data_IF_595499135254
#
_entry.id   IF_595499135254
#
_cell.length_a   1.000
_cell.length_b   1.000
_cell.length_c   1.000
_cell.angle_alpha   90.00
_cell.angle_beta   90.00
_cell.angle_gamma   90.00
#
_symmetry.space_group_name_H-M   'P 1'
#
loop_
_entity.id
_entity.type
_entity.pdbx_description
1 polymer ?
#
# COMPACT_ATOMS: atom_id res chain seq x y z
N UNK A 1 -5.84 -57.40 6.91
CA UNK A 1 -6.43 -56.18 7.77
C UNK A 1 -6.27 -54.83 6.94
N UNK A 2 -7.36 -54.72 6.36
CA UNK A 2 -7.56 -53.23 5.43
C UNK A 2 -8.43 -52.26 7.03
N UNK A 3 -7.72 -51.73 7.89
CA UNK A 3 -8.79 -50.90 8.90
C UNK A 3 -7.56 -49.41 8.40
N UNK A 4 -7.72 -48.72 7.40
CA UNK A 4 -7.47 -47.23 7.17
C UNK A 4 -8.05 -47.34 5.57
N UNK A 5 -9.16 -47.78 4.90
CA UNK A 5 -9.91 -47.15 3.93
C UNK A 5 -10.93 -46.06 4.49
N UNK A 6 -10.68 -45.03 4.49
CA UNK A 6 -11.86 -43.87 4.47
C UNK A 6 -12.91 -44.37 3.03
N UNK A 7 -14.31 -44.70 3.62
CA UNK A 7 -15.03 -45.29 2.50
C UNK A 7 -16.09 -44.33 1.91
N UNK A 8 -15.61 -43.01 2.18
CA UNK A 8 -16.70 -41.87 1.52
C UNK A 8 -15.45 -40.31 1.67
N UNK A 9 -15.14 -39.36 1.08
CA UNK A 9 -14.56 -38.35 0.79
C UNK A 9 -16.02 -37.23 1.37
N UNK A 10 -15.79 -37.10 2.47
CA UNK A 10 -16.66 -36.16 3.59
C UNK A 10 -15.91 -35.33 3.69
N UNK A 11 -14.86 -33.94 2.74
CA UNK A 11 -14.14 -33.43 2.48
C UNK A 11 -14.46 -32.20 1.45
N UNK A 12 -15.85 -31.50 1.37
CA UNK A 12 -16.17 -30.84 0.43
C UNK A 12 -15.56 -29.87 -0.05
N UNK A 13 -14.46 -30.24 -0.88
CA UNK A 13 -13.30 -29.38 -1.80
C UNK A 13 -14.13 -27.96 -2.51
N UNK A 14 -15.04 -27.36 -1.48
CA UNK A 14 -15.50 -26.16 -2.18
C UNK A 14 -15.89 -25.35 -1.27
N UNK A 15 -14.66 -25.08 0.09
CA UNK A 15 -14.18 -23.24 0.72
C UNK A 15 -13.44 -22.82 -0.51
N UNK A 16 -14.29 -21.86 -1.44
CA UNK A 16 -13.21 -21.22 -2.12
C UNK A 16 -12.60 -20.45 -0.96
N UNK A 17 -11.03 -20.24 -1.66
CA UNK A 17 -10.26 -19.75 -0.72
C UNK A 17 -10.50 -18.11 -0.94
N UNK A 18 -11.04 -17.44 0.13
CA UNK A 18 -11.24 -16.33 0.25
C UNK A 18 -9.78 -15.15 0.51
N UNK A 19 -10.11 -14.76 -1.16
CA UNK A 19 -8.78 -14.16 -1.17
C UNK A 19 -8.86 -12.59 -0.38
N UNK A 20 -7.86 -13.22 1.12
CA UNK A 20 -7.49 -11.99 1.75
C UNK A 20 -7.22 -11.16 1.08
N UNK A 21 -7.59 -9.75 1.35
CA UNK A 21 -7.04 -8.53 0.34
C UNK A 21 -5.68 -8.22 1.25
N UNK A 22 -4.57 -8.43 0.23
CA UNK A 22 -3.24 -8.20 1.06
C UNK A 22 -2.77 -6.81 1.24
N UNK A 23 -2.10 -6.56 2.17
CA UNK A 23 -1.70 -5.23 2.87
C UNK A 23 -2.86 -4.79 4.02
N UNK A 24 -3.28 -5.36 4.74
CA UNK A 24 -4.00 -5.08 6.11
C UNK A 24 -2.85 -4.36 7.15
N UNK A 25 -1.49 -5.60 7.03
CA UNK A 25 -0.61 -5.26 8.08
C UNK A 25 0.44 -4.59 7.20
N UNK A 26 1.46 -3.81 8.31
CA UNK A 26 2.47 -3.52 7.49
C UNK A 26 3.39 -3.54 8.81
N UNK A 27 4.50 -3.95 8.88
CA UNK A 27 5.37 -4.09 9.53
C UNK A 27 6.76 -2.54 9.30
N UNK A 28 6.57 -2.28 11.28
CA UNK A 28 7.63 -1.32 10.82
C UNK A 28 8.79 -1.21 10.47
N UNK A 29 9.63 -1.00 9.97
CA UNK A 29 11.04 -0.31 9.97
C UNK A 29 11.96 0.04 10.91
N UNK A 30 11.39 0.44 11.62
CA UNK A 30 12.57 1.01 13.00
C UNK A 30 12.05 -0.14 14.33
N UNK A 31 11.25 -0.78 14.16
CA UNK A 31 10.64 -1.86 15.59
C UNK A 31 10.34 -2.92 15.20
N UNK A 32 10.19 -3.35 13.97
CA UNK A 32 9.98 -4.52 13.88
C UNK A 32 8.40 -5.01 13.87
N UNK A 33 7.62 -4.16 14.51
CA UNK A 33 5.86 -4.38 14.69
C UNK A 33 5.35 -4.58 14.03
N UNK A 34 4.50 -5.29 13.90
CA UNK A 34 3.17 -5.49 12.70
C UNK A 34 2.05 -5.04 13.43
N UNK A 35 1.66 -3.88 12.68
CA UNK A 35 0.89 -2.72 12.86
C UNK A 35 -0.53 -2.92 11.84
N UNK A 36 -1.37 -2.62 12.20
CA UNK A 36 -2.85 -2.77 11.19
C UNK A 36 -2.95 -1.24 10.51
N UNK A 37 -2.78 -1.83 9.14
CA UNK A 37 -3.30 -0.28 8.61
C UNK A 37 -3.92 0.41 8.58
N UNK A 38 -5.07 0.37 9.46
CA UNK A 38 -6.08 1.27 10.24
C UNK A 38 -5.85 1.97 11.20
N UNK A 39 -4.87 1.27 12.35
CA UNK A 39 -4.28 1.71 13.10
C UNK A 39 -2.89 2.75 13.13
N UNK A 40 -2.62 2.66 12.00
CA UNK A 40 -1.83 3.59 11.19
C UNK A 40 -1.99 5.32 11.01
N UNK A 41 -3.39 4.78 9.57
CA UNK A 41 -4.12 5.50 9.43
C UNK A 41 -5.19 6.87 10.81
N UNK A 42 -5.21 6.00 11.69
CA UNK A 42 -5.56 6.92 13.33
C UNK A 42 -4.22 7.66 13.61
N UNK A 43 -3.16 7.14 13.77
CA UNK A 43 -1.88 7.59 14.57
C UNK A 43 -1.28 8.57 13.30
N UNK A 44 -1.92 8.85 12.40
CA UNK A 44 -1.31 9.95 10.88
C UNK A 44 -0.08 9.21 10.69
N UNK A 45 -0.27 8.21 10.42
CA UNK A 45 1.22 7.00 9.77
C UNK A 45 2.51 7.14 10.32
N UNK A 46 2.26 7.15 11.89
CA UNK A 46 3.09 7.28 13.00
C UNK A 46 3.34 6.01 13.71
N UNK A 47 4.28 4.95 13.82
CA UNK A 47 4.20 4.17 14.82
C UNK A 47 4.00 4.17 16.10
N UNK A 48 3.49 3.38 16.68
CA UNK A 48 2.70 3.65 18.22
C UNK A 48 3.39 3.13 19.26
N UNK A 49 4.47 2.26 18.62
CA UNK A 49 5.70 1.69 19.86
C UNK A 49 6.85 2.73 19.65
N UNK A 50 7.32 2.92 18.47
CA UNK A 50 8.82 3.71 18.56
C UNK A 50 8.57 4.70 17.67
N UNK A 51 7.72 5.70 17.59
CA UNK A 51 7.31 7.34 16.70
C UNK A 51 8.33 6.94 15.40
N UNK A 52 8.22 5.72 14.66
CA UNK A 52 8.68 6.17 13.24
C UNK A 52 7.79 6.53 12.43
N UNK A 53 8.33 7.77 12.03
CA UNK A 53 7.01 7.82 10.87
C UNK A 53 7.30 7.42 9.71
N UNK A 54 6.13 6.66 9.15
CA UNK A 54 6.14 6.13 7.59
C UNK A 54 6.45 7.11 6.45
N UNK A 55 6.40 6.52 5.40
CA UNK A 55 6.97 7.15 4.12
C UNK A 55 4.79 7.01 3.61
N UNK A 56 4.34 8.48 3.75
CA UNK A 56 2.80 8.61 3.22
C UNK A 56 3.18 9.10 1.93
N UNK A 57 2.04 8.80 1.08
CA UNK A 57 1.25 9.66 -0.40
C UNK A 57 1.09 10.84 0.13
N UNK A 58 1.31 11.95 -0.92
CA UNK A 58 0.75 13.45 -1.13
C UNK A 58 -0.77 13.57 -0.66
N UNK A 59 -1.50 12.79 -1.22
CA UNK A 59 -2.96 12.70 -0.82
C UNK A 59 -3.45 12.99 0.95
N UNK A 60 -3.01 11.69 1.18
CA UNK A 60 -2.99 11.46 2.16
C UNK A 60 -2.52 12.45 3.31
N UNK A 61 -1.34 12.76 3.15
CA UNK A 61 -0.35 13.90 3.99
C UNK A 61 -1.39 15.07 3.87
N UNK A 62 -2.06 15.19 2.52
CA UNK A 62 -2.93 17.21 2.55
C UNK A 62 -4.21 16.30 3.61
N UNK A 63 -4.57 15.26 3.69
CA UNK A 63 -5.82 15.33 4.28
C UNK A 63 -5.62 15.33 5.67
N UNK A 64 -4.30 15.52 6.07
CA UNK A 64 -3.93 15.50 7.72
C UNK A 64 -3.78 16.78 7.77
N UNK A 65 -3.50 18.07 6.95
CA UNK A 65 -2.44 19.17 6.95
C UNK A 65 -3.63 20.05 7.01
N UNK A 66 -4.89 19.80 5.84
CA UNK A 66 -5.86 20.65 5.57
C UNK A 66 -6.75 20.11 6.37
N UNK A 67 -7.85 21.24 6.34
CA UNK A 67 -9.71 21.16 6.95
C UNK A 67 -10.03 20.22 6.02
N UNK A 68 -10.86 19.66 6.15
CA UNK A 68 -11.89 18.58 4.81
C UNK A 68 -12.25 19.86 4.40
N UNK A 69 -12.56 19.03 2.59
CA UNK A 69 -13.32 20.08 1.50
C UNK A 69 -12.53 20.97 1.48
N UNK A 70 -11.73 21.92 2.16
CA UNK A 70 -10.73 22.63 1.85
C UNK A 70 -9.78 23.02 0.63
N UNK A 71 -9.29 21.80 0.12
CA UNK A 71 -8.19 21.44 -0.64
C UNK A 71 -8.84 21.73 -2.20
N UNK A 72 -7.75 22.86 -2.46
CA UNK A 72 -8.32 22.94 -4.38
C UNK A 72 -7.15 22.75 -4.78
N UNK A 73 -6.52 21.42 -5.52
CA UNK A 73 -5.76 21.60 -6.70
C UNK A 73 -5.38 22.83 -7.52
N UNK A 74 -4.02 22.92 -7.37
CA UNK A 74 -3.43 23.85 -8.04
C UNK A 74 -2.95 23.57 -9.73
N UNK A 75 -2.88 24.04 -10.73
CA UNK A 75 -1.62 23.35 -11.99
C UNK A 75 -2.15 21.82 -11.95
N UNK A 76 -3.30 21.06 -11.97
CA UNK A 76 -3.20 19.64 -11.75
C UNK A 76 -3.01 19.22 -13.72
N UNK A 77 -2.89 20.30 -14.45
CA UNK A 77 -2.38 20.05 -15.82
C UNK A 77 -0.66 19.87 -16.14
N UNK A 78 0.03 20.65 -14.96
CA UNK A 78 1.62 20.51 -15.16
C UNK A 78 2.27 19.62 -15.23
N UNK A 79 2.85 19.49 -16.24
CA UNK A 79 3.50 18.25 -16.53
C UNK A 79 4.95 18.27 -16.42
N UNK A 80 5.98 17.37 -16.45
CA UNK A 80 7.47 17.59 -16.86
C UNK A 80 7.76 17.29 -18.34
N UNK A 81 8.36 18.30 -18.66
CA UNK A 81 8.84 18.29 -20.51
C UNK A 81 10.22 17.57 -20.15
N UNK A 82 11.15 17.08 -21.64
CA UNK A 82 12.46 17.37 -21.84
C UNK A 82 12.86 18.24 -22.75
N UNK A 83 13.56 19.40 -21.91
CA UNK A 83 14.00 20.52 -22.90
C UNK A 83 15.37 20.33 -23.23
N UNK A 84 16.13 19.41 -22.70
CA UNK A 84 17.61 19.26 -22.91
C UNK A 84 17.54 17.55 -23.96
N UNK A 85 16.98 17.27 -23.94
CA UNK A 85 16.69 15.87 -24.34
C UNK A 85 17.41 14.78 -23.71
N UNK A 86 17.03 15.29 -22.58
CA UNK A 86 18.67 14.30 -21.92
C UNK A 86 18.06 12.22 -21.67
N UNK A 87 19.44 11.89 -22.07
CA UNK A 87 19.68 10.66 -22.29
C UNK A 87 20.22 9.96 -20.85
N UNK A 88 20.17 8.80 -20.51
CA UNK A 88 20.92 7.81 -19.52
C UNK A 88 20.80 6.32 -20.22
N UNK A 89 20.93 5.61 -19.31
CA UNK A 89 20.07 4.06 -19.50
C UNK A 89 18.52 4.20 -20.76
N UNK A 90 18.07 5.30 -20.11
CA UNK A 90 16.34 5.33 -20.81
C UNK A 90 16.36 6.77 -21.21
N UNK A 91 15.80 7.24 -22.09
CA UNK A 91 15.38 8.46 -22.65
C UNK A 91 14.79 8.93 -21.49
N UNK A 92 14.36 10.63 -21.05
CA UNK A 92 14.12 11.19 -19.97
C UNK A 92 12.69 11.07 -20.14
N UNK A 93 12.04 11.12 -21.54
CA UNK A 93 10.57 10.91 -22.52
C UNK A 93 10.09 10.07 -21.63
N UNK A 94 10.57 8.87 -21.79
CA UNK A 94 10.05 7.62 -21.74
C UNK A 94 9.68 7.22 -19.92
N UNK A 95 10.81 7.65 -19.32
CA UNK A 95 10.58 7.57 -18.22
C UNK A 95 9.72 8.56 -17.37
N UNK A 96 9.25 9.18 -17.86
CA UNK A 96 7.66 10.33 -17.21
C UNK A 96 6.59 9.48 -17.84
N UNK A 97 6.35 8.08 -18.84
CA UNK A 97 5.41 7.38 -19.29
C UNK A 97 5.45 6.32 -18.33
N UNK A 98 6.26 5.62 -18.40
CA UNK A 98 6.14 4.50 -16.61
C UNK A 98 5.50 5.21 -15.38
#
# INVERSE_FOLDING_TARGET
MAWFRRSKENIEKSTMKKDMPGGLWVKCDGCGEIIHRSQLEVAYYTCPKCSYHFRIGSREYIAILLDEGSFKELNASMRSVDPLRFADSKRYADRIKE
#
